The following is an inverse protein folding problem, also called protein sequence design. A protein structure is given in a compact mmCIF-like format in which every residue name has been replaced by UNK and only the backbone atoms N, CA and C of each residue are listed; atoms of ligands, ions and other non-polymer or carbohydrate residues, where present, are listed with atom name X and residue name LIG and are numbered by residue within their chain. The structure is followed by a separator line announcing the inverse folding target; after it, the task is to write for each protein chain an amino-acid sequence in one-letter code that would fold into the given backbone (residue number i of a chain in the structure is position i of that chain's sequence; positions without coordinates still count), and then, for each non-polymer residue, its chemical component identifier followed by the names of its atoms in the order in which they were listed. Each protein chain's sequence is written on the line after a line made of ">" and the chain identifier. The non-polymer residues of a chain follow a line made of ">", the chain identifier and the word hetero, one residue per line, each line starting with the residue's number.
data_IF_022396291867
#
_entry.id   IF_022396291867
#
_cell.length_a   1.000
_cell.length_b   1.000
_cell.length_c   1.000
_cell.angle_alpha   90.00
_cell.angle_beta   90.00
_cell.angle_gamma   90.00
#
_symmetry.space_group_name_H-M   'P 1'
#
loop_
_entity.id
_entity.type
_entity.pdbx_description
1 polymer ?
#
# COMPACT_ATOMS: atom_id res chain seq x y z
N UNK A 1 1.43 -20.51 -30.66
CA UNK A 1 2.27 -18.76 -31.38
C UNK A 1 3.47 -18.87 -32.17
N UNK A 2 4.03 -19.81 -32.34
CA UNK A 2 5.78 -19.68 -32.62
C UNK A 2 5.38 -19.26 -34.34
N UNK A 3 3.78 -19.59 -35.15
CA UNK A 3 4.21 -19.35 -36.63
C UNK A 3 3.59 -18.02 -36.49
N UNK A 4 3.75 -16.98 -35.65
CA UNK A 4 2.66 -15.63 -35.54
C UNK A 4 4.36 -14.64 -35.48
N UNK A 5 4.30 -13.56 -36.27
CA UNK A 5 5.63 -12.84 -36.22
C UNK A 5 5.32 -11.65 -35.35
N UNK A 6 6.06 -11.74 -34.43
CA UNK A 6 5.36 -10.60 -33.16
C UNK A 6 6.46 -9.38 -33.62
N UNK A 7 7.58 -8.86 -34.43
CA UNK A 7 8.06 -8.19 -34.53
C UNK A 7 6.89 -7.10 -35.53
N UNK A 8 6.15 -7.94 -36.79
CA UNK A 8 5.10 -7.56 -38.02
C UNK A 8 4.48 -7.01 -36.70
N UNK A 9 4.06 -7.33 -35.92
CA UNK A 9 2.65 -7.03 -35.21
C UNK A 9 2.96 -5.77 -34.37
N UNK A 10 4.05 -5.72 -33.72
CA UNK A 10 4.53 -4.43 -33.41
C UNK A 10 5.05 -3.44 -33.72
N UNK A 11 5.68 -3.87 -34.94
CA UNK A 11 5.79 -2.30 -35.79
C UNK A 11 3.99 -1.82 -36.04
N UNK A 12 3.45 -3.01 -37.00
CA UNK A 12 1.85 -2.33 -37.21
C UNK A 12 0.76 -1.63 -36.07
N UNK A 13 1.35 -2.38 -34.89
CA UNK A 13 0.50 -1.73 -33.43
C UNK A 13 1.03 -0.60 -33.27
N UNK A 14 2.43 -0.31 -33.16
CA UNK A 14 3.47 1.02 -33.39
C UNK A 14 2.59 2.49 -33.96
N UNK A 15 2.14 1.78 -35.54
CA UNK A 15 1.75 2.84 -35.99
C UNK A 15 0.88 3.04 -35.89
N UNK A 16 -0.21 2.34 -35.46
CA UNK A 16 -1.75 2.37 -35.83
C UNK A 16 -1.77 3.71 -34.39
N UNK A 17 -1.07 2.98 -33.22
CA UNK A 17 -0.98 3.83 -31.89
C UNK A 17 -0.63 5.19 -32.31
N UNK A 18 0.54 5.75 -32.95
CA UNK A 18 1.22 6.88 -33.33
C UNK A 18 0.48 7.43 -34.32
N UNK A 19 -0.53 6.96 -34.82
CA UNK A 19 -1.91 7.92 -35.82
C UNK A 19 -2.66 7.74 -34.87
N UNK A 20 -2.78 7.62 -33.75
CA UNK A 20 -3.60 8.07 -32.43
C UNK A 20 -4.97 7.36 -33.08
N UNK A 21 -4.74 6.36 -33.97
CA UNK A 21 -5.79 5.12 -34.25
C UNK A 21 -6.64 4.41 -33.15
N UNK A 22 -8.16 3.94 -32.93
CA UNK A 22 -8.42 3.37 -31.96
C UNK A 22 -8.02 1.57 -32.22
N UNK A 23 -7.95 1.19 -31.08
CA UNK A 23 -7.44 0.04 -31.30
C UNK A 23 -8.67 -1.09 -31.35
N UNK A 24 -8.72 -2.28 -32.18
CA UNK A 24 -9.69 -3.30 -31.98
C UNK A 24 -9.60 -4.07 -30.76
N UNK A 25 -10.40 -4.88 -30.76
CA UNK A 25 -9.92 -6.22 -29.51
C UNK A 25 -9.10 -7.26 -30.77
N UNK A 26 -8.95 -6.94 -31.77
CA UNK A 26 -7.72 -8.09 -32.01
C UNK A 26 -6.63 -7.45 -31.91
N UNK A 27 -6.62 -6.26 -32.44
CA UNK A 27 -4.55 -5.27 -31.67
C UNK A 27 -4.76 -5.55 -30.20
N UNK A 28 -5.93 -5.40 -29.12
CA UNK A 28 -5.51 -5.59 -27.70
C UNK A 28 -4.94 -7.14 -27.84
N UNK A 29 -5.66 -8.15 -28.40
CA UNK A 29 -4.81 -9.52 -27.94
C UNK A 29 -3.78 -10.30 -28.83
N UNK A 30 -3.51 -8.84 -30.18
CA UNK A 30 -2.13 -9.10 -30.71
C UNK A 30 -0.78 -8.73 -29.81
N UNK A 31 -1.29 -7.61 -29.55
CA UNK A 31 -0.51 -6.83 -28.31
C UNK A 31 -0.42 -7.23 -27.02
N UNK A 32 -0.79 -8.26 -26.64
CA UNK A 32 -0.95 -9.02 -25.40
C UNK A 32 -0.04 -10.14 -25.49
N UNK A 33 -0.73 -10.89 -26.92
CA UNK A 33 0.52 -12.11 -27.08
C UNK A 33 1.56 -12.13 -27.82
N UNK A 34 2.11 -10.84 -27.85
CA UNK A 34 3.23 -10.32 -28.50
C UNK A 34 4.71 -10.84 -27.96
N UNK A 35 4.98 -11.10 -27.12
CA UNK A 35 5.98 -11.87 -25.55
C UNK A 35 6.30 -13.57 -26.44
N UNK A 36 4.50 -14.23 -26.55
CA UNK A 36 4.70 -15.66 -26.92
C UNK A 36 5.22 -15.61 -28.27
N UNK A 37 4.87 -14.67 -29.09
CA UNK A 37 5.16 -14.75 -30.73
C UNK A 37 6.44 -14.68 -31.25
N UNK A 38 7.05 -15.48 -32.37
CA UNK A 38 8.44 -15.97 -32.78
C UNK A 38 8.69 -14.32 -33.01
N UNK A 39 9.94 -14.12 -32.66
CA UNK A 39 10.80 -12.38 -32.85
C UNK A 39 11.93 -12.87 -32.78
N UNK A 40 12.91 -11.65 -33.34
CA UNK A 40 14.12 -11.32 -33.11
C UNK A 40 14.57 -11.46 -31.88
N UNK A 41 14.43 -10.88 -31.10
CA UNK A 41 14.60 -10.51 -29.65
C UNK A 41 13.95 -11.68 -28.92
N UNK A 42 14.38 -11.42 -27.29
CA UNK A 42 14.00 -12.36 -26.30
C UNK A 42 12.72 -12.32 -26.09
N UNK A 43 11.88 -12.86 -25.89
CA UNK A 43 10.43 -12.96 -24.60
C UNK A 43 10.41 -11.93 -24.09
N UNK A 44 11.35 -11.84 -23.14
CA UNK A 44 11.38 -10.46 -22.13
C UNK A 44 11.60 -8.60 -22.64
N UNK A 45 12.43 -8.72 -23.84
CA UNK A 45 12.69 -7.54 -24.40
C UNK A 45 11.02 -7.64 -25.19
N UNK A 46 10.45 -8.39 -25.62
CA UNK A 46 9.41 -8.23 -26.58
C UNK A 46 8.07 -7.89 -25.38
N UNK A 47 7.68 -8.36 -24.39
CA UNK A 47 7.42 -8.18 -23.14
C UNK A 47 7.66 -6.29 -22.55
N UNK A 48 8.72 -6.14 -22.61
CA UNK A 48 9.16 -4.29 -22.44
C UNK A 48 8.42 -4.01 -23.15
N UNK A 49 8.82 -3.97 -24.68
CA UNK A 49 8.38 -3.50 -25.98
C UNK A 49 6.39 -3.25 -25.97
N UNK A 50 5.86 -4.34 -25.50
CA UNK A 50 4.31 -4.52 -25.37
C UNK A 50 4.18 -3.41 -23.85
N UNK A 51 4.59 -3.57 -23.18
CA UNK A 51 4.34 -2.90 -21.98
C UNK A 51 4.21 -1.48 -22.37
N UNK A 52 5.68 -0.95 -22.98
CA UNK A 52 6.05 0.37 -23.23
C UNK A 52 4.96 0.96 -24.62
N UNK A 53 4.43 0.02 -25.30
CA UNK A 53 3.60 0.41 -26.18
C UNK A 53 2.43 1.05 -25.80
N UNK A 54 1.77 -0.16 -24.54
CA UNK A 54 0.28 -0.17 -24.15
C UNK A 54 0.66 1.26 -23.05
N UNK A 55 1.59 2.23 -22.72
CA UNK A 55 1.77 2.82 -22.10
C UNK A 55 0.98 4.02 -23.04
N UNK A 56 1.72 4.08 -24.11
CA UNK A 56 1.11 5.16 -24.79
C UNK A 56 -0.02 5.56 -25.81
N UNK A 57 -0.93 4.22 -25.55
CA UNK A 57 -2.36 4.20 -25.18
C UNK A 57 -3.15 5.46 -24.82
N UNK A 58 -3.64 6.22 -25.33
CA UNK A 58 -4.47 7.24 -24.47
C UNK A 58 -5.09 6.73 -23.63
N UNK A 59 -5.59 7.06 -22.15
CA UNK A 59 -6.55 6.33 -21.20
C UNK A 59 -7.98 6.23 -21.95
N UNK A 60 -8.37 4.76 -21.77
CA UNK A 60 -9.39 4.52 -22.50
C UNK A 60 -9.66 2.85 -21.72
N UNK A 61 -11.18 2.55 -21.93
CA UNK A 61 -10.97 1.21 -21.82
C UNK A 61 -10.09 -0.28 -22.66
N UNK A 62 -9.86 0.37 -23.51
CA UNK A 62 -8.73 -0.47 -24.23
C UNK A 62 -7.54 -0.42 -23.97
N UNK A 63 -7.06 1.11 -23.19
CA UNK A 63 -5.96 0.56 -22.70
C UNK A 63 -6.07 0.11 -21.29
N UNK A 64 -6.45 -0.11 -20.63
CA UNK A 64 -7.40 -1.14 -19.47
C UNK A 64 -7.40 -2.26 -19.90
N UNK A 65 -8.21 -2.54 -20.37
CA UNK A 65 -8.08 -4.37 -21.03
C UNK A 65 -6.35 -4.42 -21.97
N UNK A 66 -6.01 -4.10 -22.37
CA UNK A 66 -4.88 -4.18 -22.51
C UNK A 66 -3.87 -4.33 -21.51
N UNK A 67 -3.88 -3.19 -20.64
CA UNK A 67 -2.87 -3.69 -19.53
C UNK A 67 -3.35 -4.93 -18.70
N UNK A 68 -4.39 -4.96 -18.55
CA UNK A 68 -5.18 -5.81 -17.71
C UNK A 68 -4.96 -7.50 -18.42
N UNK A 69 -4.91 -7.56 -19.59
CA UNK A 69 -4.28 -8.69 -20.15
C UNK A 69 -2.59 -9.03 -20.09
N UNK A 70 -1.89 -8.04 -20.04
CA UNK A 70 -0.63 -7.82 -20.55
C UNK A 70 -0.13 -8.31 -18.92
N UNK A 71 -0.84 -7.97 -17.72
CA UNK A 71 -0.60 -8.48 -16.90
C UNK A 71 -0.88 -10.15 -16.92
N UNK A 72 -2.08 -10.39 -16.77
CA UNK A 72 -2.57 -12.34 -16.44
C UNK A 72 -1.52 -12.68 -17.51
N UNK A 73 -1.08 -12.11 -18.17
CA UNK A 73 0.13 -13.29 -19.25
C UNK A 73 1.50 -12.89 -18.08
N UNK A 74 1.99 -12.03 -18.34
CA UNK A 74 3.20 -11.75 -17.22
C UNK A 74 2.77 -11.57 -15.77
N UNK A 75 2.31 -11.98 -15.13
CA UNK A 75 1.88 -12.97 -14.11
C UNK A 75 2.61 -14.33 -14.00
N UNK A 76 1.85 -14.77 -15.25
CA UNK A 76 2.63 -16.36 -15.40
C UNK A 76 3.84 -16.39 -16.12
N UNK A 77 4.18 -15.70 -17.79
CA UNK A 77 5.24 -16.02 -18.23
C UNK A 77 6.33 -14.68 -17.95
N UNK A 78 5.95 -13.78 -17.30
CA UNK A 78 7.25 -12.38 -17.29
C UNK A 78 7.84 -12.44 -16.35
N UNK A 79 9.01 -12.35 -16.36
CA UNK A 79 10.72 -11.68 -15.62
C UNK A 79 9.97 -10.44 -14.63
N UNK A 80 10.95 -11.05 -14.29
CA UNK A 80 11.07 -9.38 -12.53
C UNK A 80 11.21 -8.00 -13.18
N UNK A 81 12.06 -7.88 -14.47
CA UNK A 81 12.12 -6.60 -14.81
C UNK A 81 10.70 -6.61 -15.91
N UNK A 82 10.22 -7.02 -16.68
CA UNK A 82 9.37 -6.83 -17.22
C UNK A 82 7.92 -6.86 -16.49
N UNK A 83 7.82 -7.20 -15.39
CA UNK A 83 6.84 -7.10 -14.11
C UNK A 83 7.02 -5.90 -13.05
N UNK A 84 8.03 -5.31 -13.15
CA UNK A 84 9.24 -4.05 -12.73
C UNK A 84 8.69 -2.92 -13.46
N UNK A 85 8.98 -3.08 -14.57
CA UNK A 85 7.69 -1.77 -16.03
C UNK A 85 6.72 -1.65 -15.81
N UNK A 86 5.69 -3.01 -15.86
CA UNK A 86 4.36 -3.02 -15.62
C UNK A 86 3.85 -2.29 -14.42
N UNK A 87 4.46 -2.55 -13.25
CA UNK A 87 4.04 -1.75 -12.03
C UNK A 87 4.89 -0.02 -11.84
N UNK A 88 5.37 0.40 -12.83
CA UNK A 88 5.68 1.42 -13.08
C UNK A 88 4.39 1.91 -14.27
N UNK A 89 4.40 1.23 -15.00
CA UNK A 89 3.17 1.70 -16.22
C UNK A 89 1.72 1.99 -16.12
N UNK A 90 1.40 0.90 -15.06
CA UNK A 90 0.00 0.95 -14.17
C UNK A 90 -0.21 1.77 -13.06
N UNK A 91 1.04 2.48 -12.59
CA UNK A 91 1.14 3.27 -11.43
C UNK A 91 0.70 4.58 -11.73
N UNK A 92 0.97 4.84 -13.10
CA UNK A 92 1.26 6.01 -14.27
C UNK A 92 -0.34 6.17 -15.02
N UNK A 93 -1.25 5.42 -14.84
CA UNK A 93 -2.89 5.25 -14.90
C UNK A 93 -3.46 5.96 -13.90
N UNK A 94 -4.79 6.05 -14.38
CA UNK A 94 -5.81 6.66 -13.29
C UNK A 94 -6.31 6.20 -12.41
N UNK A 95 -6.61 4.61 -13.13
CA UNK A 95 -6.77 3.86 -12.02
C UNK A 95 -5.64 3.35 -10.65
N UNK A 96 -4.09 3.31 -11.12
CA UNK A 96 -3.13 3.54 -10.46
C UNK A 96 -3.03 4.62 -9.45
N UNK A 97 -3.34 5.55 -9.70
CA UNK A 97 -3.56 6.87 -8.70
C UNK A 97 -4.36 6.76 -7.68
N UNK A 98 -6.09 6.33 -7.96
CA UNK A 98 -7.43 5.88 -7.33
C UNK A 98 -6.51 5.20 -6.45
N UNK A 99 -6.07 3.92 -6.94
CA UNK A 99 -5.80 2.89 -5.71
C UNK A 99 -4.44 3.42 -4.72
N UNK A 100 -3.72 3.93 -5.00
CA UNK A 100 -2.56 4.98 -3.87
C UNK A 100 -3.40 5.84 -3.18
N UNK A 101 -3.91 6.37 -3.69
CA UNK A 101 -4.87 7.47 -3.07
C UNK A 101 -5.69 6.63 -1.88
N UNK A 102 -6.46 6.27 -2.33
CA UNK A 102 -7.09 5.36 -1.60
C UNK A 102 -6.33 4.58 -0.25
N UNK A 103 -5.23 3.81 -0.74
CA UNK A 103 -4.30 3.52 0.18
C UNK A 103 -3.70 4.58 1.02
N UNK A 104 -3.19 5.78 0.79
CA UNK A 104 -3.07 6.48 1.47
C UNK A 104 -4.00 7.77 2.36
N UNK A 105 -5.31 7.11 2.17
CA UNK A 105 -6.66 7.63 3.27
C UNK A 105 -6.47 6.93 3.97
N UNK A 106 -6.73 5.68 3.94
CA UNK A 106 -6.35 4.49 4.85
C UNK A 106 -5.08 4.31 5.77
N UNK A 107 -3.87 4.33 5.34
CA UNK A 107 -2.86 4.95 5.86
C UNK A 107 -3.29 5.90 6.71
N UNK A 108 -3.46 7.00 6.60
CA UNK A 108 -3.89 8.40 7.10
C UNK A 108 -4.95 8.28 8.80
N UNK A 109 -6.03 6.92 7.76
CA UNK A 109 -6.86 7.02 8.58
C UNK A 109 -6.36 6.12 9.91
N UNK A 110 -5.80 4.93 9.57
CA UNK A 110 -4.64 3.78 10.41
C UNK A 110 -3.88 4.83 11.65
N UNK A 111 -3.17 5.46 11.52
CA UNK A 111 -2.20 6.32 11.94
C UNK A 111 -3.06 7.21 12.70
N UNK A 112 -3.63 7.81 12.34
CA UNK A 112 -4.68 8.78 13.47
C UNK A 112 -5.32 7.89 14.61
N UNK A 113 -6.10 7.23 13.84
CA UNK A 113 -6.60 5.82 15.28
C UNK A 113 -5.68 5.55 16.26
N UNK A 114 -4.70 5.06 15.89
CA UNK A 114 -3.79 4.58 16.37
C UNK A 114 -2.89 6.07 17.58
N UNK A 115 -2.38 7.50 16.59
CA UNK A 115 -2.47 7.98 17.60
C UNK A 115 -2.98 8.73 18.47
N UNK A 116 -4.28 8.46 18.14
CA UNK A 116 -5.58 8.62 19.12
C UNK A 116 -5.29 8.11 20.40
N UNK A 117 -5.47 6.56 19.82
CA UNK A 117 -5.27 5.92 21.26
C UNK A 117 -3.95 5.81 22.22
N UNK A 118 -2.55 5.76 21.76
CA UNK A 118 -1.40 6.51 22.19
C UNK A 118 -1.54 7.66 23.08
N UNK A 119 -2.14 8.74 22.47
CA UNK A 119 -2.38 9.98 23.18
C UNK A 119 -3.04 9.73 24.13
N UNK A 120 -4.19 9.07 24.19
CA UNK A 120 -5.00 9.11 25.24
C UNK A 120 -4.86 8.07 26.41
N UNK A 121 -3.83 6.88 26.02
CA UNK A 121 -2.96 6.42 27.01
C UNK A 121 -2.04 6.87 27.59
N UNK A 122 -1.50 7.58 27.18
CA UNK A 122 -0.36 8.31 27.55
C UNK A 122 -1.18 9.23 28.88
N UNK A 123 -2.41 9.95 27.98
CA UNK A 123 -3.11 11.06 29.24
C UNK A 123 -2.94 10.74 30.06
N UNK A 124 -3.78 9.38 29.68
CA UNK A 124 -4.44 8.43 31.06
C UNK A 124 -2.98 8.69 32.36
N UNK A 125 -2.44 8.29 32.04
CA UNK A 125 -1.01 7.73 32.82
C UNK A 125 -0.32 9.16 33.42
N UNK A 126 -0.58 9.72 32.92
CA UNK A 126 0.24 11.13 33.29
C UNK A 126 -0.22 12.29 34.06
N UNK A 127 -2.40 12.10 33.93
CA UNK A 127 -2.75 12.37 34.64
C UNK A 127 -2.82 11.44 35.78
N UNK A 128 -2.85 10.20 36.20
CA UNK A 128 -2.95 9.54 37.25
C UNK A 128 -1.56 9.99 38.08
N UNK A 129 -0.49 9.68 37.40
CA UNK A 129 0.87 10.38 38.00
C UNK A 129 0.74 11.98 38.49
N UNK A 130 -0.08 12.56 38.46
CA UNK A 130 -0.25 14.08 38.48
C UNK A 130 -1.14 13.85 40.18
N UNK A 131 -2.24 13.14 39.83
CA UNK A 131 -3.43 12.88 40.65
C UNK A 131 -2.14 12.28 42.15
N UNK A 132 -1.55 11.17 42.12
CA UNK A 132 -0.91 10.72 42.95
C UNK A 132 0.58 11.21 43.54
N UNK A 133 0.97 12.42 42.75
CA UNK A 133 1.66 13.07 43.20
C UNK A 133 1.22 13.91 43.94
N UNK A 134 0.15 14.59 43.59
CA UNK A 134 -0.82 15.50 44.09
C UNK A 134 -1.25 14.89 45.88
N UNK A 135 -1.72 13.79 46.06
CA UNK A 135 -2.10 13.49 47.00
C UNK A 135 -0.83 12.92 47.90
N UNK A 136 0.12 12.48 47.66
CA UNK A 136 1.12 11.75 48.56
C UNK A 136 2.74 12.93 48.33
N UNK A 137 2.46 14.03 47.74
CA UNK A 137 3.50 15.03 47.50
C UNK A 137 4.84 14.44 47.01
N UNK A 138 4.99 13.38 47.12
CA UNK A 138 5.75 12.90 45.63
C UNK A 138 5.51 11.13 45.25
N UNK A 139 5.90 10.66 44.26
CA UNK A 139 6.10 9.61 43.82
C UNK A 139 7.79 9.05 43.54
N UNK A 140 7.60 8.10 43.64
CA UNK A 140 8.74 7.34 43.34
C UNK A 140 8.75 7.11 41.45
N UNK A 141 10.07 7.40 41.21
CA UNK A 141 10.28 7.55 40.14
C UNK A 141 9.71 5.89 39.02
N UNK A 142 9.85 4.80 39.73
CA UNK A 142 10.11 3.82 39.22
C UNK A 142 8.39 3.09 38.80
N UNK A 143 7.90 4.18 40.31
CA UNK A 143 6.27 3.88 39.53
C UNK A 143 5.64 4.53 38.93
N UNK A 144 5.95 5.60 38.29
CA UNK A 144 5.54 6.54 37.16
C UNK A 144 5.96 5.65 36.09
N UNK A 145 7.72 5.28 35.68
CA UNK A 145 7.81 4.29 34.60
C UNK A 145 6.52 2.87 34.67
N UNK A 146 6.81 2.44 35.48
CA UNK A 146 5.15 1.46 35.78
C UNK A 146 4.02 1.64 35.38
N UNK A 147 3.69 3.08 35.53
CA UNK A 147 2.34 3.62 35.08
C UNK A 147 2.12 3.81 33.93
N UNK A 148 2.86 4.64 33.05
CA UNK A 148 3.50 4.89 31.53
C UNK A 148 3.45 3.25 31.02
N UNK A 149 3.18 2.15 31.16
CA UNK A 149 3.21 0.87 30.67
C UNK A 149 2.10 -0.06 30.83
N UNK A 150 1.18 0.76 31.66
CA UNK A 150 0.31 -0.26 32.29
C UNK A 150 -1.32 -0.09 30.78
N UNK A 151 -1.68 -0.99 30.78
CA UNK A 151 -3.00 -1.08 30.28
C UNK A 151 -4.01 -0.06 30.90
N UNK A 152 -4.23 0.84 29.81
CA UNK A 152 -5.39 1.78 30.17
C UNK A 152 -6.43 1.22 31.35
N UNK A 153 -7.06 0.04 31.01
CA UNK A 153 -8.11 -0.28 32.04
C UNK A 153 -7.41 -0.52 33.59
N UNK A 154 -6.21 -1.11 33.89
CA UNK A 154 -5.71 -1.33 35.01
C UNK A 154 -5.17 0.92 35.60
N UNK A 155 -5.28 1.41 34.79
CA UNK A 155 -4.97 3.18 34.95
C UNK A 155 -6.29 3.45 35.24
N UNK A 156 -7.16 3.10 34.51
CA UNK A 156 -8.68 3.61 35.56
C UNK A 156 -8.97 2.81 36.65
N UNK A 157 -8.72 1.82 36.84
CA UNK A 157 -8.85 1.75 38.42
C UNK A 157 -8.16 1.87 39.41
N UNK A 158 -6.91 2.05 38.69
CA UNK A 158 -6.06 2.91 40.24
C UNK A 158 -6.53 3.86 40.22
N UNK A 159 -6.70 4.79 39.25
CA UNK A 159 -7.14 6.22 39.30
C UNK A 159 -9.06 6.11 39.81
N UNK A 160 -9.62 4.79 39.89
CA UNK A 160 -10.90 5.05 40.52
C UNK A 160 -10.77 4.83 42.64
N UNK A 161 -9.78 3.64 42.45
CA UNK A 161 -9.36 3.67 43.66
C UNK A 161 -9.01 4.70 44.54
N UNK A 162 -8.12 5.57 43.52
CA UNK A 162 -7.39 6.80 44.49
C UNK A 162 -7.32 7.45 46.20
N UNK A 163 -8.55 7.91 46.48
CA UNK A 163 -9.40 7.66 47.45
C UNK A 163 -9.11 6.81 48.47
N UNK A 164 -9.26 5.26 48.10
CA UNK A 164 -8.85 4.51 49.50
C UNK A 164 -7.59 3.99 49.60
N UNK A 165 -6.54 5.09 48.83
CA UNK A 165 -5.21 4.65 48.69
C UNK A 165 -4.27 5.37 49.73
N UNK A 166 -4.24 4.81 50.97
CA UNK A 166 -3.35 5.60 52.15
C UNK A 166 -2.18 5.92 51.65
N UNK A 167 -1.10 5.46 51.08
CA UNK A 167 0.37 5.28 50.89
C UNK A 167 0.33 4.64 49.64
N UNK A 168 1.71 5.57 49.05
CA UNK A 168 2.29 5.00 47.55
C UNK A 168 2.82 3.92 47.40
N UNK A 169 3.09 3.42 48.20
CA UNK A 169 3.50 1.98 47.98
C UNK A 169 2.58 0.96 47.67
N UNK A 170 0.76 1.39 48.86
CA UNK A 170 -0.01 0.07 47.79
C UNK A 170 -0.61 0.41 46.34
N UNK A 171 0.06 1.47 45.73
CA UNK A 171 -0.02 0.90 43.95
C UNK A 171 0.40 -0.35 43.85
N UNK A 172 1.48 -1.03 44.42
CA UNK A 172 2.52 -1.84 43.68
C UNK A 172 1.27 -3.18 43.64
N UNK A 173 0.01 -3.34 44.05
CA UNK A 173 -1.02 -4.37 43.77
C UNK A 173 -1.53 -4.38 42.38
N UNK A 174 -1.40 -3.07 41.67
CA UNK A 174 -2.20 -2.85 40.35
C UNK A 174 -1.00 -3.40 39.68
N UNK A 175 0.40 -3.33 39.51
CA UNK A 175 1.26 -3.71 38.77
C UNK A 175 1.54 -5.27 38.12
#
# INVERSE_FOLDING_TARGET
>A
MKNLNGDEKLEYLREKISKGKSLTSEDILALTLIPLMSGKESSSDRSLKSITLAEKIPESNEKLQCLTLLYALLDKFGDEKAKSKFKEVISMTEIGKMIRDEALKEGIQEGIKEGKKEGKAEGKSEMLIKLLIKKFKSVPEEYKERIRKLPEETIDVIATDIFEIDKAEEIEKYF
#
